data_IF_232613864602
#
_entry.id   IF_232613864602
#
_cell.length_a   1.000
_cell.length_b   1.000
_cell.length_c   1.000
_cell.angle_alpha   90.00
_cell.angle_beta   90.00
_cell.angle_gamma   90.00
#
_symmetry.space_group_name_H-M   'P 1'
#
loop_
_entity.id
_entity.type
_entity.pdbx_description
1 polymer ?
#
# COMPACT_ATOMS: atom_id res chain seq x y z
N UNK A 1 -4.68 23.24 -2.03
CA UNK A 1 -5.05 21.94 -1.29
C UNK A 1 -4.29 21.17 -0.40
N UNK A 2 -4.64 21.56 0.39
CA UNK A 2 -3.88 20.58 2.25
C UNK A 2 -4.14 19.57 1.60
N UNK A 3 -2.39 19.04 1.11
CA UNK A 3 -1.26 17.61 0.83
C UNK A 3 -1.64 17.57 2.41
N UNK A 4 -2.33 16.37 2.90
CA UNK A 4 -2.43 15.58 3.75
C UNK A 4 -1.03 15.24 4.19
N UNK A 5 -0.61 14.69 5.50
CA UNK A 5 1.22 14.62 5.67
C UNK A 5 1.26 13.14 5.23
N UNK A 6 2.53 12.98 5.10
CA UNK A 6 2.82 11.49 4.17
C UNK A 6 2.32 10.39 5.18
N UNK A 7 2.23 10.54 6.59
CA UNK A 7 1.81 9.70 7.96
C UNK A 7 0.52 9.30 8.02
N UNK A 8 -0.45 10.57 7.75
CA UNK A 8 -1.47 10.24 7.50
C UNK A 8 -1.97 9.20 6.03
N UNK A 9 -1.57 10.09 5.16
CA UNK A 9 -2.24 9.06 4.03
C UNK A 9 -1.39 7.55 3.87
N UNK A 10 -0.36 7.16 4.31
CA UNK A 10 -0.09 5.86 4.44
C UNK A 10 -0.86 5.35 5.24
N UNK A 11 -1.32 5.87 6.83
CA UNK A 11 -2.36 5.22 7.34
C UNK A 11 -3.57 4.74 6.59
N UNK A 12 -4.17 6.18 6.34
CA UNK A 12 -5.56 6.33 5.85
C UNK A 12 -5.12 4.64 4.32
N UNK A 13 -4.34 4.62 2.98
CA UNK A 13 -4.37 3.39 2.40
C UNK A 13 -3.76 1.97 3.07
N UNK A 14 -3.27 2.28 4.57
CA UNK A 14 -3.57 0.59 5.18
C UNK A 14 -4.37 0.41 5.37
N UNK A 15 -5.42 1.30 6.16
CA UNK A 15 -6.96 0.84 6.87
C UNK A 15 -7.53 0.83 5.58
N UNK A 16 -7.07 1.23 4.31
CA UNK A 16 -8.39 0.93 3.37
C UNK A 16 -8.07 -0.64 3.01
N UNK A 17 -6.65 -1.18 2.73
CA UNK A 17 -6.14 -2.41 2.90
C UNK A 17 -7.11 -3.70 3.69
N UNK A 18 -6.99 -3.42 4.69
CA UNK A 18 -7.45 -3.77 5.80
C UNK A 18 -9.20 -4.14 5.59
N UNK A 19 -9.28 -2.88 5.50
CA UNK A 19 -11.15 -3.00 5.48
C UNK A 19 -11.66 -3.68 3.91
N UNK A 20 -10.72 -3.28 3.04
CA UNK A 20 -11.38 -4.42 1.85
C UNK A 20 -10.79 -6.26 1.48
N UNK A 21 -9.98 -5.94 2.82
CA UNK A 21 -9.69 -7.62 3.51
C UNK A 21 -10.74 -8.34 4.08
N UNK A 22 -11.41 -7.26 5.29
CA UNK A 22 -11.91 -7.58 6.01
C UNK A 22 -13.63 -7.74 5.81
N UNK A 23 -13.91 -6.78 4.95
CA UNK A 23 -15.13 -6.40 4.38
C UNK A 23 -16.18 -7.86 3.36
N UNK A 24 -15.78 -8.90 3.94
CA UNK A 24 -16.54 -10.16 3.46
C UNK A 24 -16.79 -10.33 1.96
N UNK A 25 -16.59 -9.21 1.13
CA UNK A 25 -16.40 -8.97 -0.14
C UNK A 25 -15.26 -9.33 -0.33
N UNK A 26 -15.11 -11.23 -1.14
CA UNK A 26 -13.70 -11.11 -1.12
C UNK A 26 -13.40 -10.44 -2.53
N UNK A 27 -12.88 -9.15 -2.46
CA UNK A 27 -11.90 -8.16 -3.23
C UNK A 27 -11.15 -8.72 -3.59
N UNK A 28 -10.71 -9.44 -4.51
CA UNK A 28 -9.09 -9.64 -4.71
C UNK A 28 -8.45 -8.78 -4.80
N UNK A 29 -6.86 -9.75 -4.76
CA UNK A 29 -5.88 -8.85 -4.24
C UNK A 29 -5.46 -7.65 -5.22
N UNK A 30 -6.07 -7.83 -6.67
CA UNK A 30 -6.26 -7.14 -8.09
C UNK A 30 -6.91 -6.32 -7.72
N UNK A 31 -8.28 -5.96 -7.23
CA UNK A 31 -9.37 -5.02 -7.26
C UNK A 31 -8.76 -3.96 -6.17
N UNK A 32 -8.10 -4.68 -4.39
CA UNK A 32 -7.63 -3.75 -3.90
C UNK A 32 -6.39 -2.96 -4.62
N UNK A 33 -5.69 -3.55 -5.05
CA UNK A 33 -4.75 -2.66 -5.56
C UNK A 33 -5.22 -1.49 -7.04
N UNK A 34 -6.29 -2.08 -7.06
CA UNK A 34 -6.76 -1.03 -8.48
C UNK A 34 -7.81 0.21 -7.65
N UNK A 35 -8.07 -0.04 -6.57
CA UNK A 35 -8.37 1.13 -5.54
C UNK A 35 -7.45 1.89 -4.70
N UNK A 36 -6.21 1.25 -4.40
CA UNK A 36 -5.21 1.82 -4.21
C UNK A 36 -4.38 3.29 -5.48
N UNK A 37 -4.83 2.41 -6.55
CA UNK A 37 -4.60 3.56 -7.36
C UNK A 37 -5.73 4.70 -7.82
N UNK A 38 -6.75 4.35 -7.60
CA UNK A 38 -7.75 5.53 -7.54
C UNK A 38 -8.07 6.24 -6.69
N UNK A 39 -7.47 5.85 -5.09
CA UNK A 39 -8.19 6.58 -4.43
C UNK A 39 -7.04 6.98 -3.49
N UNK A 40 -5.80 6.31 -3.39
CA UNK A 40 -4.82 6.82 -2.39
C UNK A 40 -3.16 7.28 -3.57
N UNK A 41 -3.21 7.67 -4.65
CA UNK A 41 -2.40 7.72 -6.19
C UNK A 41 -1.42 6.82 -6.15
N UNK A 42 -1.64 5.02 -5.90
CA UNK A 42 -0.58 4.33 -6.35
C UNK A 42 -0.56 4.19 -7.64
N UNK A 43 0.98 4.15 -7.88
CA UNK A 43 1.31 3.43 -8.91
C UNK A 43 2.16 1.97 -8.72
N UNK A 44 0.94 1.30 -9.60
CA UNK A 44 0.95 -0.43 -9.85
C UNK A 44 1.95 -0.63 -11.38
N UNK A 45 2.85 -1.61 -11.69
CA UNK A 45 3.86 -1.50 -12.61
C UNK A 45 4.12 -3.30 -12.91
N UNK A 46 3.32 -4.01 -13.83
CA UNK A 46 4.14 -5.22 -14.00
C UNK A 46 4.96 -5.55 -14.96
N UNK A 47 5.95 -5.70 -14.51
CA UNK A 47 7.22 -6.03 -15.64
C UNK A 47 7.11 -7.76 -16.05
N UNK A 48 8.17 -7.85 -17.29
CA UNK A 48 8.20 -9.42 -17.17
C UNK A 48 9.11 -10.40 -15.63
N UNK A 49 9.54 -9.26 -15.48
CA UNK A 49 10.58 -9.92 -14.45
C UNK A 49 10.16 -9.83 -13.42
N UNK A 50 9.47 -8.53 -12.45
CA UNK A 50 9.26 -7.52 -11.58
C UNK A 50 8.00 -6.91 -11.84
N UNK A 51 7.23 -7.10 -10.59
CA UNK A 51 5.97 -6.47 -10.67
C UNK A 51 6.12 -5.37 -8.98
N UNK A 52 5.97 -3.94 -9.30
CA UNK A 52 5.75 -3.16 -8.16
C UNK A 52 4.79 -2.50 -8.15
N UNK A 53 4.55 -1.99 -6.65
CA UNK A 53 3.89 -1.37 -6.03
C UNK A 53 4.39 -0.27 -5.28
N UNK A 54 3.96 0.89 -5.43
CA UNK A 54 4.20 2.04 -4.86
C UNK A 54 2.87 3.06 -4.21
N UNK A 55 3.01 3.42 -3.39
CA UNK A 55 1.16 3.97 -2.43
C UNK A 55 2.21 4.79 -1.19
N UNK A 56 2.13 6.05 -1.14
CA UNK A 56 2.15 6.84 -0.21
C UNK A 56 3.68 6.63 0.70
N UNK A 57 4.38 6.77 -0.57
CA UNK A 57 5.81 7.05 -0.43
C UNK A 57 6.49 5.32 -0.29
N UNK A 58 6.02 4.31 0.22
CA UNK A 58 6.34 3.24 -0.06
C UNK A 58 6.45 2.91 -1.06
N UNK A 59 7.64 1.72 -0.96
CA UNK A 59 8.08 1.08 -3.00
C UNK A 59 7.97 -0.68 -2.58
N UNK A 60 6.95 -1.16 -2.94
CA UNK A 60 7.50 -2.71 -3.05
C UNK A 60 7.56 -3.28 -3.46
N UNK A 61 8.10 -4.43 -4.20
CA UNK A 61 8.19 -5.29 -5.42
C UNK A 61 8.24 -7.24 -5.33
N UNK A 62 7.77 -7.60 -5.52
CA UNK A 62 7.17 -8.84 -5.74
C UNK A 62 7.83 -9.51 -7.26
N UNK A 63 8.47 -10.43 -7.35
CA UNK A 63 8.08 -11.59 -8.48
C UNK A 63 8.05 -12.76 -8.52
N UNK A 64 7.39 -13.31 -7.49
CA UNK A 64 6.81 -14.47 -7.47
C UNK A 64 5.03 -14.88 -7.54
N UNK A 65 4.73 -13.35 -7.09
CA UNK A 65 3.00 -13.02 -7.14
C UNK A 65 2.92 -11.82 -7.38
N UNK A 66 2.14 -11.35 -8.54
CA UNK A 66 1.74 -9.88 -9.29
C UNK A 66 0.79 -9.35 -8.60
N UNK A 67 -0.03 -9.77 -7.72
CA UNK A 67 -1.02 -9.10 -6.63
C UNK A 67 -1.00 -9.60 -5.44
N UNK A 68 -0.87 -10.81 -4.90
CA UNK A 68 -0.92 -11.32 -3.68
C UNK A 68 0.06 -11.08 -2.94
N UNK A 69 1.50 -11.49 -3.36
CA UNK A 69 3.03 -11.31 -2.74
C UNK A 69 2.90 -10.21 -2.98
N UNK A 70 3.04 -9.74 -4.15
CA UNK A 70 3.00 -7.87 -4.30
C UNK A 70 2.26 -7.00 -2.86
N UNK A 71 1.13 -7.28 -2.80
CA UNK A 71 0.17 -6.60 -1.44
C UNK A 71 0.60 -7.09 -0.45
N UNK A 72 0.78 -8.03 0.01
CA UNK A 72 1.32 -8.62 1.36
C UNK A 72 2.98 -8.06 1.77
N UNK A 73 3.63 -7.90 0.78
CA UNK A 73 5.35 -6.97 0.46
C UNK A 73 5.00 -5.80 0.95
N UNK A 74 4.01 -4.98 0.13
CA UNK A 74 3.86 -3.55 0.32
C UNK A 74 3.26 -3.04 2.06
N UNK A 75 2.26 -4.31 2.15
CA UNK A 75 1.49 -3.80 3.33
C UNK A 75 2.79 -4.05 4.68
N UNK A 76 3.77 -5.25 4.55
CA UNK A 76 4.64 -5.30 5.47
C UNK A 76 5.33 -3.88 5.44
N UNK A 77 5.90 -3.41 4.19
CA UNK A 77 6.83 -1.97 4.44
C UNK A 77 5.80 -0.93 4.82
N UNK A 78 4.82 -0.67 4.59
CA UNK A 78 3.93 0.08 5.14
C UNK A 78 3.66 0.26 6.31
N UNK A 79 3.58 -0.90 7.12
CA UNK A 79 3.63 -1.09 8.49
C UNK A 79 5.25 -0.57 9.30
N UNK A 80 6.11 -0.67 8.76
CA UNK A 80 7.27 -0.20 8.97
C UNK A 80 7.11 1.26 8.87
N UNK A 81 7.30 1.51 8.11
CA UNK A 81 7.30 2.77 7.68
C UNK A 81 6.54 3.89 8.09
N UNK A 82 5.03 3.31 8.90
CA UNK A 82 4.63 4.40 9.29
C UNK A 82 4.94 4.32 11.33
N UNK A 83 5.64 2.96 11.69
CA UNK A 83 6.06 3.04 13.04
C UNK A 83 7.33 3.91 12.91
N UNK A 84 7.81 4.38 11.83
CA UNK A 84 9.20 4.78 11.68
C UNK A 84 9.03 6.57 11.75
N UNK A 85 7.72 6.78 11.22
CA UNK A 85 7.09 7.79 10.72
C UNK A 85 6.23 8.30 12.88
N UNK A 86 6.03 7.61 12.97
CA UNK A 86 4.87 7.85 14.44
C UNK A 86 5.95 7.25 15.35
N UNK A 87 7.54 7.49 15.44
CA UNK A 87 8.51 7.38 16.03
C UNK A 87 9.67 8.33 16.35
N UNK A 88 9.23 9.48 14.97
CA UNK A 88 9.90 10.26 14.62
C UNK A 88 9.15 11.68 15.17
N UNK A 89 8.06 11.34 16.03
CA UNK A 89 7.73 12.84 16.40
C UNK A 89 8.38 12.72 17.99
N UNK A 90 9.46 12.89 17.82
CA UNK A 90 10.43 12.86 19.21
C UNK A 90 11.26 12.88 19.65
N UNK A 91 12.25 14.04 18.68
CA UNK A 91 13.45 14.91 18.64
C UNK A 91 13.04 16.32 18.15
#
# INVERSE_FOLDING_TARGET
>A
MNRLPLRDRLQAAIDYVHQARSGGNATGPAAIIAGLQADHAASYRCGASTNTLRVAGVNASCTWSRDEGLLKAWERLATIRLLQLDGRCGA
#
